data_IF_275861316178
#
_entry.id   IF_275861316178
#
_cell.length_a   1.000
_cell.length_b   1.000
_cell.length_c   1.000
_cell.angle_alpha   90.00
_cell.angle_beta   90.00
_cell.angle_gamma   90.00
#
_symmetry.space_group_name_H-M   'P 1'
#
loop_
_entity.id
_entity.type
_entity.pdbx_description
1 polymer ?
#
# COMPACT_ATOMS: atom_id res chain seq x y z
N UNK A 1 4.22 2.92 5.46
CA UNK A 1 3.27 2.29 5.32
C UNK A 1 1.83 2.33 6.91
N UNK A 2 2.02 2.14 8.08
CA UNK A 2 1.40 1.83 9.29
C UNK A 2 0.91 3.52 9.26
N UNK A 3 1.95 4.48 9.43
CA UNK A 3 0.72 6.09 9.83
C UNK A 3 0.60 6.88 8.34
N UNK A 4 1.29 6.51 7.16
CA UNK A 4 1.15 7.31 6.15
C UNK A 4 0.02 6.66 5.05
N UNK A 5 -0.54 5.24 5.48
CA UNK A 5 -1.48 4.32 4.83
C UNK A 5 -2.46 4.07 5.65
N UNK A 6 -2.32 2.74 6.18
CA UNK A 6 -2.84 1.79 7.37
C UNK A 6 -3.97 3.33 7.85
N UNK A 7 -3.21 3.53 9.27
CA UNK A 7 -4.11 4.92 9.84
C UNK A 7 -5.01 5.31 9.75
N UNK A 8 -4.44 6.34 8.11
CA UNK A 8 -5.41 7.24 8.07
C UNK A 8 -6.23 6.62 7.13
N UNK A 9 -6.12 5.45 6.26
CA UNK A 9 -7.53 4.81 5.99
C UNK A 9 -8.08 3.76 6.93
N UNK A 10 -8.01 3.78 8.05
CA UNK A 10 -9.04 3.20 8.84
C UNK A 10 -9.88 3.91 9.63
N UNK A 11 -8.73 5.60 10.20
CA UNK A 11 -9.49 6.32 10.80
C UNK A 11 -10.24 7.48 10.46
N UNK A 12 -9.80 7.55 8.95
CA UNK A 12 -10.52 8.83 8.04
C UNK A 12 -10.34 8.46 6.67
N UNK A 13 -10.88 7.54 6.27
CA UNK A 13 -10.81 6.89 4.54
C UNK A 13 -11.14 8.01 3.70
N UNK A 14 -12.56 8.81 4.20
CA UNK A 14 -13.12 9.64 3.11
C UNK A 14 -11.90 11.01 3.06
N UNK A 15 -11.09 11.46 4.11
CA UNK A 15 -10.43 12.38 3.90
C UNK A 15 -8.94 12.06 3.37
N UNK A 16 -8.43 10.82 3.34
CA UNK A 16 -7.56 10.26 2.73
C UNK A 16 -7.92 10.11 1.40
N UNK A 17 -9.43 10.05 0.32
CA UNK A 17 -9.45 9.30 -0.98
C UNK A 17 -9.49 11.67 -1.85
N UNK A 18 -9.46 12.30 -0.61
CA UNK A 18 -9.78 13.94 -0.77
C UNK A 18 -8.20 14.15 -0.88
N UNK A 19 -7.17 13.74 -0.75
CA UNK A 19 -6.02 14.14 -0.14
C UNK A 19 -5.22 13.52 -1.71
N UNK A 20 -5.74 12.08 -1.97
CA UNK A 20 -5.22 11.59 -3.32
C UNK A 20 -5.90 12.72 -4.77
N UNK A 21 -6.85 13.31 -4.42
CA UNK A 21 -7.67 14.03 -5.71
C UNK A 21 -8.58 13.05 -6.16
N UNK A 22 -9.19 12.04 -5.35
CA UNK A 22 -10.70 10.68 -5.86
C UNK A 22 -11.65 11.76 -5.77
N UNK A 23 -12.54 11.91 -6.80
CA UNK A 23 -13.87 11.90 -6.69
C UNK A 23 -14.81 11.66 -5.60
N UNK A 24 -15.16 12.23 -4.78
CA UNK A 24 -16.19 11.58 -3.66
C UNK A 24 -17.45 10.60 -4.18
N UNK A 25 -17.00 9.24 -3.97
CA UNK A 25 -18.23 8.30 -4.49
C UNK A 25 -19.43 8.51 -3.34
N UNK A 26 -20.84 8.72 -4.35
CA UNK A 26 -21.84 8.60 -4.51
C UNK A 26 -22.35 7.49 -3.05
N UNK A 27 -21.67 6.28 -2.97
CA UNK A 27 -21.85 5.34 -2.27
C UNK A 27 -20.96 5.33 -1.02
N UNK A 28 -20.94 6.75 -0.11
CA UNK A 28 -19.80 6.72 0.57
C UNK A 28 -19.38 5.28 1.59
N UNK A 29 -20.69 4.47 2.16
CA UNK A 29 -20.79 3.51 3.12
C UNK A 29 -19.45 2.59 2.57
N UNK A 30 -19.57 2.10 1.30
CA UNK A 30 -18.86 0.84 1.07
C UNK A 30 -17.58 1.28 0.38
N UNK A 31 -17.14 2.08 0.25
CA UNK A 31 -15.50 3.18 -0.43
C UNK A 31 -15.20 3.34 1.37
N UNK A 32 -15.48 3.78 2.71
CA UNK A 32 -15.27 3.73 4.15
C UNK A 32 -14.93 2.11 4.07
N UNK A 33 -16.02 0.96 4.11
CA UNK A 33 -15.87 -0.30 4.46
C UNK A 33 -14.82 -0.58 3.98
N UNK A 34 -14.51 -0.66 2.22
CA UNK A 34 -13.22 -1.11 1.70
C UNK A 34 -11.69 -0.24 2.27
N UNK A 35 -12.09 1.11 2.50
CA UNK A 35 -11.03 2.07 3.20
C UNK A 35 -10.27 1.09 4.06
N UNK A 36 -11.38 0.67 5.09
CA UNK A 36 -10.83 0.76 6.24
C UNK A 36 -10.48 -0.98 6.78
N UNK A 37 -10.89 -1.52 5.50
CA UNK A 37 -10.55 -2.69 5.75
C UNK A 37 -9.34 -3.01 4.91
N UNK A 38 -8.83 -2.41 3.72
CA UNK A 38 -7.32 -2.41 3.12
C UNK A 38 -6.48 -1.86 4.50
N UNK A 39 -7.14 -0.77 5.02
CA UNK A 39 -6.13 -0.07 6.46
C UNK A 39 -5.86 -0.95 7.18
N UNK A 40 -6.50 -2.14 7.84
CA UNK A 40 -6.24 -2.79 8.82
C UNK A 40 -5.43 -3.71 7.78
N UNK A 41 -5.29 -4.20 7.03
CA UNK A 41 -4.44 -4.61 6.10
C UNK A 41 -3.28 -4.31 6.34
N UNK A 42 -2.76 -3.23 5.27
CA UNK A 42 -1.33 -2.56 5.30
C UNK A 42 -0.82 -2.42 7.14
N UNK A 43 -1.98 -2.05 8.28
CA UNK A 43 -1.67 -1.47 9.70
C UNK A 43 -0.88 -2.84 9.93
N UNK A 44 -1.70 -4.29 9.56
CA UNK A 44 -1.03 -5.62 10.31
C UNK A 44 0.68 -6.24 9.25
N UNK A 45 0.49 -5.76 8.22
CA UNK A 45 1.51 -6.21 7.67
C UNK A 45 2.89 -5.24 8.29
N UNK A 46 2.45 -3.66 8.31
CA UNK A 46 3.45 -3.13 8.87
C UNK A 46 3.80 -3.32 10.36
N UNK A 47 3.09 -4.20 10.91
CA UNK A 47 3.33 -4.40 12.50
C UNK A 47 4.35 -5.86 12.35
N UNK A 48 3.76 -6.53 11.10
CA UNK A 48 4.52 -7.88 11.35
C UNK A 48 5.99 -7.35 10.46
N UNK A 49 6.05 -6.55 9.92
CA UNK A 49 7.83 -5.88 9.48
C UNK A 49 8.43 -5.71 10.07
N UNK A 50 7.95 -5.70 11.63
CA UNK A 50 8.93 -4.84 13.27
C UNK A 50 9.36 -6.39 13.48
N UNK A 51 8.52 -7.47 13.65
CA UNK A 51 8.58 -8.90 14.06
C UNK A 51 9.52 -9.43 13.53
N UNK A 52 9.16 -9.32 12.08
CA UNK A 52 10.50 -10.29 11.22
C UNK A 52 11.37 -9.35 11.21
N UNK A 53 11.46 -8.81 11.04
CA UNK A 53 13.11 -7.92 11.30
C UNK A 53 13.71 -8.17 12.46
N UNK A 54 13.31 -8.77 13.71
CA UNK A 54 13.55 -9.54 14.86
C UNK A 54 13.85 -10.94 14.71
N UNK A 55 13.29 -11.52 13.59
CA UNK A 55 12.69 -12.81 13.78
C UNK A 55 13.62 -13.41 12.49
N UNK A 56 15.01 -13.88 12.73
CA UNK A 56 16.38 -14.35 11.32
C UNK A 56 15.22 -15.19 10.47
N UNK A 57 14.58 -16.22 10.88
CA UNK A 57 14.42 -17.39 10.59
C UNK A 57 12.52 -16.47 9.52
N UNK A 58 12.20 -15.80 9.83
CA UNK A 58 11.10 -15.04 8.96
C UNK A 58 11.81 -13.96 7.94
N UNK A 59 12.72 -13.37 7.89
CA UNK A 59 12.72 -12.15 7.14
C UNK A 59 12.86 -12.78 5.85
N UNK A 60 13.52 -14.07 5.03
CA UNK A 60 13.48 -14.31 3.90
C UNK A 60 11.91 -14.38 3.34
N UNK A 61 11.08 -15.21 3.94
CA UNK A 61 9.80 -14.78 3.47
C UNK A 61 9.30 -13.90 3.91
N UNK A 62 9.29 -13.28 4.40
CA UNK A 62 8.61 -11.80 4.70
C UNK A 62 9.76 -10.43 3.35
N UNK A 63 10.63 -10.74 2.89
CA UNK A 63 11.05 -9.69 1.78
C UNK A 63 10.72 -10.50 0.90
N UNK A 64 10.03 -12.19 0.60
CA UNK A 64 9.38 -12.43 -0.52
C UNK A 64 8.19 -11.81 -1.09
N UNK A 65 7.30 -11.83 0.38
CA UNK A 65 6.05 -11.31 0.30
C UNK A 65 5.59 -9.97 0.11
N UNK A 66 6.87 -8.74 0.86
CA UNK A 66 6.83 -7.35 0.44
C UNK A 66 7.23 -7.48 -1.32
N UNK A 67 8.01 -7.76 -1.86
CA UNK A 67 8.24 -8.16 -3.42
C UNK A 67 6.96 -7.95 -4.00
N UNK A 68 6.54 -9.36 -3.88
CA UNK A 68 5.11 -9.87 -4.32
C UNK A 68 4.18 -8.74 -4.50
N UNK A 69 3.98 -8.16 -3.33
CA UNK A 69 3.21 -7.08 -2.66
C UNK A 69 3.07 -5.79 -3.54
N UNK A 70 4.38 -5.57 -3.49
CA UNK A 70 4.98 -4.83 -4.34
C UNK A 70 4.93 -4.50 -5.53
N UNK A 71 4.98 -5.37 -6.67
CA UNK A 71 5.54 -6.18 -7.59
C UNK A 71 3.49 -5.78 -8.08
N UNK A 72 3.16 -6.60 -7.38
CA UNK A 72 1.12 -6.55 -7.48
C UNK A 72 0.39 -5.14 -7.63
N UNK A 73 1.23 -4.84 -6.79
CA UNK A 73 0.52 -2.99 -6.56
C UNK A 73 1.21 -2.35 -7.49
N UNK A 74 2.38 -2.28 -8.20
CA UNK A 74 3.17 -1.50 -9.01
C UNK A 74 2.18 -1.90 -10.88
N UNK A 75 1.90 -3.16 -10.89
CA UNK A 75 1.13 -3.63 -11.87
C UNK A 75 0.16 -2.76 -11.92
N UNK A 76 -1.02 -3.18 -10.49
CA UNK A 76 -2.22 -2.56 -10.80
C UNK A 76 -2.10 -1.08 -10.92
N UNK A 77 -1.29 -0.27 -10.15
CA UNK A 77 -1.39 1.13 -10.42
C UNK A 77 -0.67 1.69 -12.06
N UNK A 78 -0.08 0.60 -12.66
CA UNK A 78 0.27 0.94 -14.23
C UNK A 78 -1.04 0.75 -15.33
N UNK A 79 -1.73 -0.28 -14.57
CA UNK A 79 -3.02 -0.43 -15.16
C UNK A 79 -3.88 0.53 -15.20
N UNK A 80 -4.23 1.01 -13.86
CA UNK A 80 -4.88 2.41 -13.62
C UNK A 80 -4.88 3.82 -14.49
N UNK A 81 -3.31 3.84 -14.14
CA UNK A 81 -2.95 4.71 -15.32
C UNK A 81 -3.28 4.68 -16.60
N UNK A 82 -2.99 3.86 -17.29
CA UNK A 82 -3.31 3.62 -18.66
C UNK A 82 -4.82 3.37 -18.87
N UNK A 83 -5.83 3.07 -17.93
CA UNK A 83 -7.00 3.01 -17.84
C UNK A 83 -7.44 4.49 -17.46
N UNK A 84 -6.86 5.54 -17.44
CA UNK A 84 -7.14 6.83 -16.68
C UNK A 84 -8.14 6.77 -15.97
N UNK A 85 -7.97 5.81 -14.87
CA UNK A 85 -9.08 5.83 -14.08
C UNK A 85 -8.44 6.29 -12.07
N UNK A 86 -7.33 7.05 -12.36
CA UNK A 86 -6.49 6.86 -10.81
C UNK A 86 -5.95 8.53 -10.42
N UNK A 87 -6.30 8.99 -9.73
CA UNK A 87 -5.96 10.16 -9.78
C UNK A 87 -4.17 10.81 -10.13
N UNK A 88 -3.98 11.60 -10.03
CA UNK A 88 -2.37 12.11 -10.32
C UNK A 88 -1.41 11.44 -9.06
N UNK A 89 -1.95 11.36 -7.85
CA UNK A 89 -1.46 10.81 -6.66
C UNK A 89 -1.06 9.44 -6.83
N UNK A 90 -2.10 8.66 -7.63
CA UNK A 90 -2.35 7.35 -7.57
C UNK A 90 -1.41 6.75 -8.64
N UNK A 91 -0.85 7.44 -9.56
CA UNK A 91 -0.10 7.80 -10.47
C UNK A 91 1.22 7.85 -10.17
N UNK A 92 1.31 8.91 -9.32
CA UNK A 92 2.85 9.11 -8.22
C UNK A 92 3.14 7.36 -7.46
N UNK A 93 2.07 6.64 -7.27
CA UNK A 93 2.21 5.65 -6.71
C UNK A 93 2.97 5.03 -7.49
N UNK A 94 3.15 4.65 -8.94
CA UNK A 94 3.83 4.08 -9.79
C UNK A 94 5.08 3.95 -9.48
N UNK A 95 6.04 5.03 -9.08
CA UNK A 95 7.13 5.69 -8.71
C UNK A 95 7.09 5.17 -8.16
N UNK A 96 6.72 5.21 -6.68
CA UNK A 96 6.80 4.62 -4.84
C UNK A 96 7.22 3.11 -4.60
N UNK A 97 5.92 2.50 -5.79
CA UNK A 97 5.77 0.97 -5.64
C UNK A 97 7.32 0.57 -6.03
N UNK A 98 7.76 0.94 -7.07
CA UNK A 98 8.83 0.93 -7.91
C UNK A 98 9.94 1.13 -6.60
N UNK A 99 10.40 1.96 -6.22
CA UNK A 99 11.49 2.55 -5.24
C UNK A 99 11.23 1.50 -3.95
N UNK A 100 10.21 1.20 -3.49
CA UNK A 100 10.03 0.31 -2.42
C UNK A 100 10.33 -1.09 -2.72
N UNK A 101 9.84 -1.48 -4.06
CA UNK A 101 10.78 -3.10 -4.31
C UNK A 101 11.89 -2.97 -4.57
N UNK A 102 12.58 -1.49 -5.22
CA UNK A 102 14.39 -1.43 -5.57
C UNK A 102 14.85 -1.40 -4.00
N UNK A 103 14.53 -0.64 -3.19
CA UNK A 103 14.87 -0.62 -1.46
C UNK A 103 14.47 -2.08 -1.00
N UNK A 104 13.20 -2.67 -1.23
CA UNK A 104 13.49 -4.12 -0.40
C UNK A 104 14.72 -5.17 -0.93
N UNK A 105 14.74 -5.10 -2.60
CA UNK A 105 15.82 -5.81 -2.90
C UNK A 105 17.35 -5.32 -2.50
N UNK A 106 17.91 -4.43 -2.34
CA UNK A 106 19.15 -3.44 -1.43
C UNK A 106 18.95 -4.33 -0.59
N UNK A 107 18.28 -4.21 0.09
CA UNK A 107 18.26 -4.94 2.29
C UNK A 107 17.47 -6.06 1.90
N UNK A 108 17.91 -7.15 1.15
CA UNK A 108 17.38 -8.65 1.12
C UNK A 108 18.51 -9.61 2.05
N UNK A 109 17.76 -9.95 3.09
CA UNK A 109 18.92 -10.99 3.30
C UNK A 109 19.74 -12.09 2.83
N UNK A 110 21.11 -12.01 3.23
CA UNK A 110 21.86 -12.90 2.45
C UNK A 110 21.92 -14.04 2.82
#
# INVERSE_FOLDING_TARGET
MLFTFGLPLILAPMSFLRLFRWEIPEQKALAISLGRSLGVFIAIMAIFAFKAAQTPAAQLFFFDLMLWIFGAMLLLHIYGALRKVQPVLETAEIFMWLVLGLVTLGFYPA
#
